data_IF_123560985124
#
_entry.id   IF_123560985124
#
_cell.length_a   1.000
_cell.length_b   1.000
_cell.length_c   1.000
_cell.angle_alpha   90.00
_cell.angle_beta   90.00
_cell.angle_gamma   90.00
#
_symmetry.space_group_name_H-M   'P 1'
#
loop_
_entity.id
_entity.type
_entity.pdbx_description
1 polymer ?
#
# COMPACT_ATOMS: atom_id res chain seq x y z
N UNK A 1 -10.97 -4.85 -12.20
CA UNK A 1 -10.00 -3.84 -12.93
C UNK A 1 -8.38 -4.23 -12.85
N UNK A 2 -7.83 -4.72 -11.50
CA UNK A 2 -6.32 -5.01 -11.26
C UNK A 2 -6.54 -6.27 -10.50
N UNK A 3 -5.60 -6.96 -10.42
CA UNK A 3 -4.40 -7.99 -10.23
C UNK A 3 -3.51 -7.63 -9.53
N UNK A 4 -2.93 -8.78 -8.52
CA UNK A 4 -1.72 -8.36 -8.19
C UNK A 4 -1.17 -9.84 -7.92
N UNK A 5 0.44 -9.68 -8.20
CA UNK A 5 1.25 -10.64 -7.10
C UNK A 5 2.08 -10.19 -6.38
N UNK A 6 2.15 -10.72 -5.26
CA UNK A 6 2.98 -10.36 -4.06
C UNK A 6 4.84 -11.21 -4.67
N UNK A 7 5.55 -11.10 -3.61
CA UNK A 7 6.78 -11.92 -3.71
C UNK A 7 7.14 -12.92 -4.06
N UNK A 8 6.19 -14.13 -3.88
CA UNK A 8 6.16 -15.25 -4.54
C UNK A 8 6.26 -15.50 -5.98
N UNK A 9 5.87 -14.26 -6.93
CA UNK A 9 6.46 -14.45 -8.13
C UNK A 9 8.00 -14.75 -8.24
N UNK A 10 8.48 -13.93 -7.36
CA UNK A 10 10.00 -13.90 -7.50
C UNK A 10 10.76 -15.33 -7.00
N UNK A 11 11.80 -15.69 -7.87
CA UNK A 11 12.49 -16.19 -7.64
C UNK A 11 13.57 -16.46 -6.23
N UNK A 12 12.34 -16.89 -5.04
CA UNK A 12 13.32 -16.34 -3.70
C UNK A 12 13.42 -15.29 -3.05
N UNK A 13 12.52 -14.61 -3.49
CA UNK A 13 12.01 -13.28 -3.23
C UNK A 13 13.22 -12.23 -3.58
N UNK A 14 13.79 -12.64 -4.72
CA UNK A 14 15.06 -11.63 -5.40
C UNK A 14 14.13 -10.79 -6.40
N UNK A 15 14.13 -9.56 -6.09
CA UNK A 15 13.72 -8.62 -7.10
C UNK A 15 14.50 -8.64 -8.44
N UNK A 16 13.27 -8.16 -9.58
CA UNK A 16 13.54 -8.76 -11.23
C UNK A 16 14.06 -10.25 -11.56
N UNK A 17 13.64 -10.87 -10.71
CA UNK A 17 13.52 -12.66 -10.86
C UNK A 17 12.01 -12.93 -11.10
N UNK A 18 12.05 -14.53 -11.60
CA UNK A 18 10.59 -14.61 -12.04
C UNK A 18 11.11 -16.34 -11.39
N UNK A 19 9.98 -16.60 -10.06
CA UNK A 19 10.23 -17.85 -10.11
C UNK A 19 9.95 -18.98 -11.27
N UNK A 20 10.33 -20.18 -11.54
CA UNK A 20 9.81 -21.54 -12.07
C UNK A 20 8.69 -21.31 -11.87
N UNK A 21 8.11 -21.79 -10.79
CA UNK A 21 6.43 -21.95 -10.49
C UNK A 21 5.86 -21.22 -10.72
N UNK A 22 6.13 -19.57 -11.76
CA UNK A 22 5.45 -18.59 -11.99
C UNK A 22 5.68 -18.56 -13.49
N UNK A 23 6.54 -19.15 -14.31
CA UNK A 23 6.42 -19.50 -15.48
C UNK A 23 5.86 -18.71 -16.71
N UNK A 24 4.21 -19.01 -15.94
CA UNK A 24 3.53 -18.66 -16.92
C UNK A 24 2.64 -17.44 -16.64
N UNK A 25 2.95 -16.72 -15.16
CA UNK A 25 2.54 -15.99 -15.18
C UNK A 25 2.52 -14.26 -16.44
N UNK A 26 3.48 -14.04 -16.76
CA UNK A 26 3.27 -13.46 -18.20
C UNK A 26 2.58 -13.46 -19.20
N UNK A 27 2.36 -14.52 -19.75
CA UNK A 27 1.10 -15.04 -20.52
C UNK A 27 -0.68 -14.31 -19.61
N UNK A 28 -0.51 -15.19 -18.44
CA UNK A 28 -1.54 -14.34 -17.35
C UNK A 28 -1.87 -12.90 -17.83
N UNK A 29 -0.67 -12.20 -17.88
CA UNK A 29 -0.63 -10.70 -17.41
C UNK A 29 -0.99 -10.38 -18.88
N UNK A 30 -0.74 -10.86 -20.03
CA UNK A 30 -0.91 -10.11 -21.05
C UNK A 30 -2.52 -10.69 -21.43
N UNK A 31 -2.82 -11.92 -20.88
CA UNK A 31 -4.08 -12.47 -21.68
C UNK A 31 -5.22 -11.34 -20.51
N UNK A 32 -5.10 -11.13 -19.09
CA UNK A 32 -5.87 -10.18 -18.40
C UNK A 32 -6.17 -8.77 -19.29
N UNK A 33 -5.07 -8.40 -19.56
CA UNK A 33 -5.24 -6.67 -20.17
C UNK A 33 -5.89 -7.27 -21.31
N UNK A 34 -5.56 -8.03 -21.86
CA UNK A 34 -6.72 -8.24 -23.30
C UNK A 34 -7.93 -8.30 -23.03
N UNK A 35 -8.25 -8.70 -21.93
CA UNK A 35 -9.92 -8.96 -21.53
C UNK A 35 -10.03 -7.43 -20.79
N UNK A 36 -9.54 -6.24 -20.89
CA UNK A 36 -9.32 -5.38 -19.83
C UNK A 36 -9.29 -4.80 -18.44
N UNK A 37 -8.77 -5.75 -18.01
CA UNK A 37 -7.60 -5.93 -16.84
C UNK A 37 -6.49 -5.19 -17.30
N UNK A 38 -5.97 -4.48 -15.56
CA UNK A 38 -4.67 -4.31 -15.32
C UNK A 38 -3.70 -5.04 -14.38
N UNK A 39 -2.51 -5.17 -14.48
CA UNK A 39 -1.73 -5.92 -13.43
C UNK A 39 -0.22 -4.81 -12.75
N UNK A 40 -0.36 -5.25 -11.30
CA UNK A 40 0.34 -4.25 -10.42
C UNK A 40 1.38 -5.54 -10.10
N UNK A 41 2.64 -5.46 -9.97
CA UNK A 41 3.64 -6.23 -9.36
C UNK A 41 4.08 -5.01 -8.09
N UNK A 42 4.64 -6.11 -6.79
CA UNK A 42 5.36 -5.27 -5.79
C UNK A 42 6.93 -5.82 -6.05
N UNK A 43 7.74 -4.96 -5.61
CA UNK A 43 9.00 -4.45 -5.63
C UNK A 43 10.06 -3.98 -3.95
N UNK A 44 10.63 -4.99 -3.87
CA UNK A 44 11.28 -4.18 -2.54
C UNK A 44 12.67 -3.86 -2.98
N UNK A 45 13.14 -2.35 -1.94
CA UNK A 45 14.54 -1.88 -2.01
C UNK A 45 15.66 -2.85 -2.21
N UNK A 46 15.17 -3.87 -1.19
CA UNK A 46 16.78 -4.48 -0.40
C UNK A 46 17.23 -5.69 -1.23
N UNK A 47 18.07 -5.54 -1.87
CA UNK A 47 18.83 -6.30 -3.22
C UNK A 47 19.29 -7.69 -2.59
N UNK A 48 19.28 -8.93 -2.80
CA UNK A 48 20.27 -9.93 -2.32
C UNK A 48 21.64 -9.91 -2.82
N UNK A 49 22.30 -10.28 -1.61
CA UNK A 49 23.51 -10.34 -1.92
C UNK A 49 24.74 -11.48 -1.57
N UNK A 50 24.13 -12.67 -1.85
CA UNK A 50 24.92 -13.76 -1.22
C UNK A 50 24.58 -14.75 -2.60
N UNK A 51 24.00 -14.58 -3.96
CA UNK A 51 23.85 -14.87 -4.86
C UNK A 51 25.18 -14.17 -5.96
N UNK A 52 25.80 -15.65 -6.69
CA UNK A 52 26.76 -15.82 -7.66
C UNK A 52 25.71 -15.33 -9.34
N UNK A 53 26.22 -14.41 -10.25
CA UNK A 53 25.25 -14.42 -11.53
C UNK A 53 23.66 -13.95 -11.16
N UNK A 54 23.37 -12.94 -10.09
CA UNK A 54 22.57 -12.07 -10.14
C UNK A 54 22.90 -10.43 -10.09
N UNK A 55 22.61 -10.23 -11.51
CA UNK A 55 22.45 -9.14 -12.30
C UNK A 55 21.89 -8.14 -11.50
N UNK A 56 21.19 -7.48 -11.02
CA UNK A 56 21.00 -6.38 -9.99
C UNK A 56 21.56 -6.11 -9.00
N UNK A 57 22.47 -7.01 -8.21
CA UNK A 57 23.06 -7.03 -7.50
C UNK A 57 24.92 -6.55 -8.03
N UNK A 58 24.74 -6.94 -8.77
CA UNK A 58 26.63 -7.72 -9.55
C UNK A 58 26.28 -5.75 -10.26
N UNK A 59 25.52 -5.47 -10.82
CA UNK A 59 25.31 -3.69 -11.24
C UNK A 59 25.43 -3.07 -10.38
N UNK A 60 24.88 -3.42 -9.72
CA UNK A 60 24.24 -2.28 -8.09
C UNK A 60 25.80 -2.11 -7.34
N UNK A 61 27.12 -3.05 -7.37
CA UNK A 61 28.27 -3.20 -7.34
C UNK A 61 29.01 -2.14 -8.07
N UNK A 62 29.05 -2.33 -9.44
CA UNK A 62 29.52 -1.91 -10.36
C UNK A 62 29.26 -0.06 -10.47
N UNK A 63 27.56 -0.06 -10.34
CA UNK A 63 27.68 1.55 -10.19
C UNK A 63 27.62 1.90 -9.11
N UNK A 64 27.89 1.18 -7.72
CA UNK A 64 28.42 1.57 -6.59
C UNK A 64 27.23 2.60 -6.19
N UNK A 65 26.16 1.73 -5.98
CA UNK A 65 24.50 2.25 -5.47
C UNK A 65 23.79 1.53 -4.53
N UNK A 66 24.75 0.94 -3.19
CA UNK A 66 24.40 0.51 -2.44
C UNK A 66 24.84 1.27 -1.30
N UNK A 67 24.06 1.20 0.01
CA UNK A 67 24.55 2.54 1.14
C UNK A 67 25.83 1.44 1.98
N UNK A 68 26.33 2.29 2.55
CA UNK A 68 27.97 1.54 2.99
C UNK A 68 28.33 2.34 4.35
N UNK A 69 29.15 1.74 4.93
CA UNK A 69 30.29 2.13 6.16
C UNK A 69 30.74 3.95 6.23
N UNK A 70 30.54 4.58 6.83
CA UNK A 70 31.69 6.45 6.60
C UNK A 70 33.32 5.30 6.51
N UNK A 71 33.67 6.10 5.59
CA UNK A 71 34.97 5.77 5.10
C UNK A 71 35.42 4.51 4.96
N UNK A 72 34.61 3.99 4.43
CA UNK A 72 34.52 2.25 3.86
C UNK A 72 34.20 1.92 2.49
N UNK A 73 34.35 1.22 1.59
CA UNK A 73 33.92 0.17 0.55
C UNK A 73 32.78 -0.70 1.16
N UNK A 74 32.54 -0.30 2.56
CA UNK A 74 32.13 -2.19 2.67
C UNK A 74 30.72 -1.71 2.66
N UNK A 75 29.84 -2.42 2.38
CA UNK A 75 28.25 -2.10 2.75
C UNK A 75 27.46 -2.76 3.76
N UNK A 76 26.62 -2.10 3.96
CA UNK A 76 25.34 -2.28 5.71
C UNK A 76 24.88 -3.21 5.10
N UNK A 77 25.13 -4.07 5.25
CA UNK A 77 24.12 -5.58 5.13
C UNK A 77 22.88 -5.67 6.07
N UNK A 78 21.70 -5.71 5.94
CA UNK A 78 21.10 -6.31 6.89
C UNK A 78 20.29 -7.45 5.90
N UNK A 79 18.92 -8.16 6.51
CA UNK A 79 18.30 -9.11 5.76
C UNK A 79 16.77 -8.67 5.59
N UNK A 80 16.28 -9.41 4.89
CA UNK A 80 14.80 -9.70 4.60
C UNK A 80 14.40 -10.74 4.04
N UNK A 81 13.17 -10.29 2.47
CA UNK A 81 12.86 -11.81 2.32
C UNK A 81 13.56 -12.51 1.48
N UNK A 82 14.59 -12.14 0.63
CA UNK A 82 15.65 -13.06 0.36
C UNK A 82 16.21 -13.93 0.85
N UNK A 83 15.84 -15.14 0.36
CA UNK A 83 16.56 -16.70 0.64
C UNK A 83 17.72 -16.63 0.37
N UNK A 84 19.00 -17.32 1.04
CA UNK A 84 19.90 -18.28 0.82
C UNK A 84 19.67 -18.87 -0.44
N UNK A 85 21.17 -18.83 -1.37
CA UNK A 85 21.10 -19.90 -2.35
C UNK A 85 21.35 -21.51 -1.64
N UNK A 86 20.42 -22.18 -2.12
CA UNK A 86 20.49 -23.65 -2.00
C UNK A 86 20.40 -24.36 -0.54
N UNK A 87 19.01 -23.30 -0.08
CA UNK A 87 18.50 -23.41 1.09
C UNK A 87 17.32 -24.22 1.32
N UNK A 88 17.11 -25.19 1.79
CA UNK A 88 15.52 -25.34 2.01
C UNK A 88 14.75 -24.88 3.60
N UNK A 89 14.30 -24.32 3.08
CA UNK A 89 13.07 -23.32 4.18
C UNK A 89 12.60 -24.09 4.59
N UNK A 90 12.24 -24.72 6.51
CA UNK A 90 11.65 -24.99 6.95
C UNK A 90 11.07 -23.87 7.66
N UNK A 91 9.59 -23.76 6.64
CA UNK A 91 8.63 -22.73 7.72
C UNK A 91 8.34 -23.30 8.89
N UNK A 92 8.37 -24.33 9.21
CA UNK A 92 8.09 -24.57 10.70
C UNK A 92 8.54 -24.24 11.97
N UNK A 93 9.63 -23.55 11.36
CA UNK A 93 10.86 -22.91 12.74
C UNK A 93 10.15 -21.38 13.34
N UNK A 94 10.59 -20.72 14.39
CA UNK A 94 10.17 -20.40 14.77
C UNK A 94 10.88 -18.76 13.71
N UNK A 95 10.10 -17.29 13.87
CA UNK A 95 10.96 -16.58 12.84
C UNK A 95 12.51 -16.38 12.57
N UNK A 96 12.61 -15.93 14.34
CA UNK A 96 13.99 -15.35 14.53
C UNK A 96 15.20 -16.49 14.33
N UNK A 97 15.06 -17.78 13.95
CA UNK A 97 15.57 -19.04 13.60
C UNK A 97 15.60 -19.09 12.26
N UNK A 98 14.52 -18.62 11.48
CA UNK A 98 14.39 -18.87 10.07
C UNK A 98 15.21 -17.10 9.56
N UNK A 99 15.36 -16.49 9.57
CA UNK A 99 15.47 -15.00 9.87
C UNK A 99 17.42 -15.47 9.78
N UNK A 100 17.65 -16.21 10.75
CA UNK A 100 19.22 -16.48 10.82
C UNK A 100 19.97 -17.15 10.07
N UNK A 101 19.00 -18.42 9.50
CA UNK A 101 19.05 -19.66 8.68
C UNK A 101 18.63 -19.99 7.14
N UNK A 102 18.03 -18.57 7.32
CA UNK A 102 17.33 -18.61 5.58
C UNK A 102 17.77 -17.19 4.82
N UNK A 103 17.58 -16.56 5.42
CA UNK A 103 17.58 -15.36 4.93
C UNK A 103 18.84 -14.65 4.70
N UNK A 104 19.42 -14.45 3.62
CA UNK A 104 20.50 -13.95 2.72
C UNK A 104 20.91 -12.20 3.18
N UNK A 105 21.76 -12.20 3.30
CA UNK A 105 22.52 -10.63 3.26
C UNK A 105 21.18 -9.96 2.36
N UNK A 106 21.35 -8.48 2.41
CA UNK A 106 20.49 -7.99 1.76
C UNK A 106 21.28 -6.24 1.90
N UNK A 107 21.51 -5.76 0.46
CA UNK A 107 21.84 -4.36 1.06
C UNK A 107 20.88 -3.82 -0.19
N UNK A 108 20.78 -2.59 0.57
CA UNK A 108 19.74 -1.41 0.21
C UNK A 108 20.59 -0.02 -0.71
N UNK A 109 20.01 -0.06 -1.85
CA UNK A 109 20.37 1.26 -2.82
C UNK A 109 20.06 2.38 -2.32
N UNK A 110 20.58 3.01 -2.30
CA UNK A 110 21.20 5.13 -2.26
C UNK A 110 19.96 5.48 -3.43
N UNK A 111 18.60 5.72 -3.06
CA UNK A 111 17.96 6.43 -3.95
C UNK A 111 18.02 7.79 -3.95
N UNK A 112 18.51 8.57 -3.49
CA UNK A 112 19.12 9.85 -3.48
C UNK A 112 20.25 10.19 -4.71
N UNK A 113 21.23 9.31 -4.82
CA UNK A 113 21.96 8.92 -5.96
C UNK A 113 21.04 9.04 -7.37
N UNK A 114 21.73 9.51 -8.29
CA UNK A 114 21.43 9.95 -9.50
C UNK A 114 21.97 8.26 -10.14
N UNK A 115 22.84 7.67 -10.02
CA UNK A 115 23.52 6.27 -10.31
C UNK A 115 22.02 5.34 -10.14
N UNK A 116 21.46 5.19 -8.65
CA UNK A 116 20.94 4.64 -8.18
C UNK A 116 19.79 4.51 -9.18
N UNK A 117 19.27 5.99 -9.34
CA UNK A 117 17.83 5.91 -10.30
C UNK A 117 18.01 5.55 -11.73
N UNK A 118 19.65 5.28 -12.31
CA UNK A 118 19.45 4.89 -13.67
C UNK A 118 19.91 3.39 -13.17
N UNK A 119 20.33 2.67 -12.14
CA UNK A 119 20.16 1.62 -12.24
C UNK A 119 19.01 1.01 -11.81
N UNK A 120 17.84 1.44 -10.87
CA UNK A 120 16.67 1.45 -10.91
C UNK A 120 16.11 1.12 -12.34
N UNK A 121 15.86 2.09 -13.13
CA UNK A 121 15.21 2.05 -14.36
C UNK A 121 15.66 0.85 -15.15
N UNK A 122 17.24 0.77 -15.32
CA UNK A 122 17.37 -0.35 -16.07
C UNK A 122 16.74 -1.77 -15.89
N UNK A 123 17.20 -2.08 -14.44
CA UNK A 123 16.44 -3.17 -13.67
C UNK A 123 14.85 -3.46 -13.90
N UNK A 124 13.87 -2.25 -13.81
CA UNK A 124 12.91 -1.96 -13.97
C UNK A 124 12.50 -2.51 -15.58
N UNK A 125 13.28 -1.82 -16.30
CA UNK A 125 12.84 -1.50 -17.78
C UNK A 125 13.15 -3.46 -18.19
N UNK A 126 14.23 -4.00 -17.75
CA UNK A 126 14.31 -5.57 -18.17
C UNK A 126 13.54 -6.74 -17.94
N UNK A 127 12.59 -6.12 -16.50
CA UNK A 127 11.54 -7.12 -16.08
C UNK A 127 10.61 -6.77 -17.44
N UNK A 128 9.80 -5.45 -17.21
CA UNK A 128 9.32 -4.74 -18.57
C UNK A 128 9.50 -5.48 -20.10
N UNK A 129 10.64 -5.44 -20.19
CA UNK A 129 11.13 -6.18 -21.48
C UNK A 129 12.21 -6.98 -21.68
N UNK A 130 12.05 -8.31 -21.35
CA UNK A 130 13.32 -8.86 -20.63
C UNK A 130 14.53 -9.03 -22.47
N UNK A 131 15.60 -8.41 -21.84
CA UNK A 131 16.57 -8.51 -23.11
C UNK A 131 17.05 -9.59 -23.59
N UNK A 132 17.16 -10.57 -22.46
CA UNK A 132 17.80 -12.17 -22.76
C UNK A 132 16.78 -13.53 -23.15
N UNK A 133 15.93 -13.24 -22.21
CA UNK A 133 14.16 -14.19 -22.84
C UNK A 133 12.65 -13.19 -23.13
N UNK A 134 12.26 -13.00 -24.41
CA UNK A 134 11.20 -11.97 -24.44
C UNK A 134 10.34 -12.42 -23.53
N UNK A 135 9.99 -14.03 -23.82
CA UNK A 135 8.62 -14.81 -23.26
C UNK A 135 8.78 -14.77 -21.28
N UNK A 136 9.90 -14.29 -20.66
CA UNK A 136 9.76 -13.63 -19.24
C UNK A 136 9.17 -12.04 -19.01
N UNK A 137 9.40 -11.74 -20.24
CA UNK A 137 8.95 -9.93 -20.18
C UNK A 137 7.37 -9.93 -19.53
N UNK A 138 7.44 -9.07 -18.58
CA UNK A 138 6.54 -8.79 -17.66
C UNK A 138 5.56 -7.33 -17.93
N UNK A 139 4.46 -7.16 -18.64
CA UNK A 139 3.66 -6.03 -18.52
C UNK A 139 2.83 -5.41 -17.59
N UNK A 140 3.33 -5.03 -16.52
CA UNK A 140 2.88 -4.28 -15.69
C UNK A 140 2.23 -2.91 -16.32
N UNK A 141 1.77 -2.41 -15.07
CA UNK A 141 0.45 -1.38 -15.46
C UNK A 141 0.70 -0.69 -14.34
N UNK A 142 1.15 -0.65 -13.42
CA UNK A 142 2.04 -0.21 -12.30
C UNK A 142 3.08 -0.90 -11.03
N UNK A 143 3.40 -0.29 -10.17
CA UNK A 143 4.36 -0.65 -9.03
C UNK A 143 3.90 -0.62 -7.90
N UNK A 144 4.14 -1.52 -6.94
CA UNK A 144 4.22 -1.40 -5.23
C UNK A 144 5.13 -1.30 -4.92
N UNK A 145 5.86 -0.47 -4.68
CA UNK A 145 7.25 -0.26 -3.57
C UNK A 145 6.75 -0.46 -2.09
N UNK A 146 7.08 -1.73 -1.75
CA UNK A 146 7.36 -1.78 0.18
C UNK A 146 8.56 -2.25 0.41
N UNK A 147 8.28 -2.63 1.77
CA UNK A 147 9.71 -2.65 2.94
C UNK A 147 10.71 -1.33 2.54
N UNK A 148 10.16 -0.55 2.14
CA UNK A 148 10.96 0.94 1.74
C UNK A 148 11.19 1.87 2.93
N UNK A 149 10.88 1.60 4.70
CA UNK A 149 11.46 2.71 5.53
C UNK A 149 12.61 3.23 5.72
N UNK A 150 13.78 1.73 5.46
CA UNK A 150 13.81 0.79 4.90
C UNK A 150 13.52 -0.34 6.07
N UNK A 151 12.68 -1.22 5.73
CA UNK A 151 12.91 -2.49 6.79
C UNK A 151 14.05 -3.44 6.71
N UNK A 152 14.41 -3.81 7.85
CA UNK A 152 15.32 -4.98 8.00
C UNK A 152 14.73 -5.97 8.83
N UNK A 153 15.26 -6.87 9.11
CA UNK A 153 14.62 -8.56 9.80
C UNK A 153 16.14 -8.30 10.88
N UNK A 154 16.65 -7.77 10.86
CA UNK A 154 17.70 -7.72 11.73
C UNK A 154 17.85 -6.42 12.45
N UNK A 155 18.22 -5.98 13.61
CA UNK A 155 17.95 -4.57 14.00
C UNK A 155 20.01 -3.72 13.37
N UNK A 156 19.49 -2.76 12.90
CA UNK A 156 21.12 -2.16 12.48
C UNK A 156 21.69 -3.25 11.28
N UNK A 157 22.75 -3.55 10.99
CA UNK A 157 23.55 -4.59 10.26
C UNK A 157 23.68 -5.89 10.51
N UNK A 158 24.04 -7.12 9.68
CA UNK A 158 24.35 -8.03 9.97
C UNK A 158 25.68 -8.11 10.64
N UNK A 159 26.01 -8.93 11.90
CA UNK A 159 27.01 -8.13 13.03
C UNK A 159 27.05 -6.63 13.58
N UNK A 160 26.05 -5.87 14.03
CA UNK A 160 25.74 -4.74 14.60
C UNK A 160 26.11 -3.94 14.15
N UNK A 161 25.98 -3.06 14.77
CA UNK A 161 26.42 -1.04 14.52
C UNK A 161 27.37 -1.22 15.00
N UNK A 162 28.20 0.04 14.65
CA UNK A 162 29.82 0.67 15.09
C UNK A 162 29.29 2.15 16.19
N UNK A 163 28.26 2.61 15.79
CA UNK A 163 28.30 3.93 16.51
C UNK A 163 27.09 3.94 17.89
N UNK A 164 27.65 4.30 18.98
CA UNK A 164 26.50 3.76 19.86
C UNK A 164 25.49 5.46 19.90
N UNK A 165 26.31 6.35 19.77
CA UNK A 165 25.69 7.44 20.50
C UNK A 165 24.65 8.27 19.22
N UNK A 166 24.64 7.43 17.47
CA UNK A 166 24.02 7.72 16.88
C UNK A 166 22.57 6.44 16.43
N UNK A 167 23.15 5.17 17.83
CA UNK A 167 21.77 4.16 17.21
C UNK A 167 21.26 4.51 18.83
N UNK A 168 21.66 5.15 19.48
CA UNK A 168 21.05 5.61 21.19
C UNK A 168 21.57 7.01 21.45
N UNK A 169 20.27 7.83 20.66
CA UNK A 169 20.80 9.38 20.93
C UNK A 169 20.60 9.36 22.42
N UNK A 170 21.17 10.85 22.84
CA UNK A 170 20.88 11.79 24.45
C UNK A 170 19.69 11.71 24.69
N UNK A 171 18.24 12.01 23.26
CA UNK A 171 17.06 11.87 23.40
C UNK A 171 16.90 10.60 22.59
N UNK A 172 16.15 9.29 23.08
CA UNK A 172 15.14 9.00 22.27
C UNK A 172 13.73 9.25 22.36
N UNK A 173 13.30 9.57 20.70
CA UNK A 173 11.96 9.43 21.04
C UNK A 173 11.00 9.03 21.76
N UNK A 174 10.09 8.69 21.94
CA UNK A 174 8.79 7.59 22.46
C UNK A 174 8.01 7.16 20.72
N UNK A 175 9.41 5.98 20.30
CA UNK A 175 8.96 5.19 19.75
C UNK A 175 8.83 3.73 19.83
N UNK A 176 8.28 3.08 19.18
CA UNK A 176 7.46 1.25 19.94
C UNK A 176 8.24 0.75 20.29
N UNK A 177 9.58 0.68 20.19
CA UNK A 177 10.65 -0.32 20.71
C UNK A 177 11.97 0.63 20.98
N UNK A 178 11.75 1.12 22.11
CA UNK A 178 12.59 2.57 22.68
C UNK A 178 14.08 1.67 22.99
N UNK A 179 13.63 0.87 23.75
CA UNK A 179 14.67 0.46 24.41
C UNK A 179 15.99 -0.96 23.92
N UNK A 180 15.51 -0.32 22.15
CA UNK A 180 16.41 -1.13 20.88
C UNK A 180 16.62 -0.06 20.23
N UNK A 181 16.74 0.96 20.67
CA UNK A 181 17.70 2.48 19.57
C UNK A 181 17.08 2.41 18.14
N UNK A 182 17.42 3.45 17.69
CA UNK A 182 16.99 4.05 16.05
C UNK A 182 17.04 2.69 15.57
N UNK A 183 18.56 1.99 15.28
CA UNK A 183 18.30 1.03 14.50
C UNK A 183 17.29 -0.20 14.22
N UNK A 184 16.68 -0.16 15.39
CA UNK A 184 15.46 -1.22 15.76
C UNK A 184 14.83 -1.53 13.87
N UNK A 185 14.74 -2.72 13.67
CA UNK A 185 13.96 -3.22 12.41
C UNK A 185 14.69 -2.16 10.70
N UNK A 186 15.68 -1.29 11.26
CA UNK A 186 16.28 -0.84 10.18
C UNK A 186 17.62 -1.28 9.79
N UNK A 187 18.61 0.02 9.40
CA UNK A 187 20.21 0.36 9.03
C UNK A 187 20.28 1.08 10.16
N UNK A 188 21.97 0.45 10.30
CA UNK A 188 22.56 1.18 11.36
C UNK A 188 22.26 3.14 10.86
N UNK A 189 22.25 3.86 12.03
CA UNK A 189 22.31 5.30 12.13
C UNK A 189 23.38 6.03 11.40
N UNK A 190 24.47 5.48 11.64
CA UNK A 190 25.87 6.16 10.69
C UNK A 190 25.76 5.40 8.98
N UNK A 191 24.90 4.94 9.00
CA UNK A 191 25.11 4.56 7.39
C UNK A 191 25.01 5.46 6.59
N UNK A 192 26.30 5.72 5.31
CA UNK A 192 26.41 7.06 4.58
C UNK A 192 25.37 6.45 3.12
N UNK A 193 24.44 7.76 2.92
CA UNK A 193 24.19 8.03 1.90
C UNK A 193 24.76 9.51 0.91
N UNK A 194 24.37 9.42 0.07
CA UNK A 194 24.89 10.64 -1.02
C UNK A 194 23.56 11.16 -1.41
N UNK A 195 23.61 12.44 -1.65
CA UNK A 195 22.97 13.49 -2.28
C UNK A 195 23.59 13.55 -3.87
N UNK A 196 22.17 13.92 -4.32
CA UNK A 196 22.75 13.90 -5.85
C UNK A 196 24.18 14.34 -6.45
N UNK A 197 24.32 15.75 -5.19
CA UNK A 197 25.58 16.42 -5.34
C UNK A 197 27.15 15.78 -5.04
N UNK A 198 26.57 14.51 -4.47
CA UNK A 198 27.87 13.87 -3.55
C UNK A 198 28.03 13.63 -2.29
N UNK A 199 27.33 14.86 -1.52
CA UNK A 199 27.67 15.38 -0.67
C UNK A 199 26.96 14.05 0.52
N UNK A 200 27.89 13.85 1.35
CA UNK A 200 27.54 12.98 2.63
C UNK A 200 26.31 13.71 3.48
N UNK A 201 25.42 12.17 3.80
CA UNK A 201 24.67 11.71 4.15
C UNK A 201 24.22 10.60 5.38
N UNK A 202 24.17 10.61 6.80
CA UNK A 202 24.23 9.64 7.77
C UNK A 202 22.67 9.31 7.53
N UNK A 203 22.67 8.37 7.34
CA UNK A 203 21.39 7.72 7.77
C UNK A 203 20.40 7.96 8.95
N UNK A 204 20.77 8.88 10.06
CA UNK A 204 20.35 9.18 10.97
C UNK A 204 19.56 10.40 10.92
N UNK A 205 20.27 10.90 9.40
CA UNK A 205 19.14 12.60 9.31
C UNK A 205 18.49 12.36 7.90
N UNK A 206 18.36 11.01 7.43
CA UNK A 206 17.67 10.63 6.33
C UNK A 206 16.56 9.43 6.65
N UNK A 207 16.96 8.79 7.56
CA UNK A 207 15.86 7.68 7.39
C UNK A 207 14.64 7.74 7.01
N UNK A 208 13.77 8.89 7.55
CA UNK A 208 12.41 9.34 7.12
C UNK A 208 12.16 9.62 6.09
N UNK A 209 13.19 9.90 4.87
CA UNK A 209 13.50 10.17 3.73
C UNK A 209 13.54 8.64 2.54
N UNK A 210 14.08 7.52 3.05
CA UNK A 210 14.09 6.75 2.60
C UNK A 210 13.21 6.14 1.07
N UNK A 211 12.07 5.83 1.46
CA UNK A 211 10.82 5.62 0.57
C UNK A 211 10.63 6.82 -0.18
N UNK A 212 10.37 8.01 0.51
CA UNK A 212 10.24 9.12 -0.26
C UNK A 212 11.20 9.22 -1.15
N UNK A 213 12.60 9.13 -1.43
CA UNK A 213 13.68 9.05 -2.41
C UNK A 213 13.38 7.87 -3.62
N UNK A 214 12.84 6.63 -3.15
CA UNK A 214 12.75 6.03 -4.28
C UNK A 214 11.28 6.09 -4.82
N UNK A 215 10.12 6.89 -4.34
CA UNK A 215 9.13 6.95 -5.16
C UNK A 215 8.75 7.40 -6.34
N UNK A 216 9.62 8.58 -6.62
CA UNK A 216 9.59 9.67 -7.42
C UNK A 216 10.36 8.51 -8.94
N UNK A 217 11.57 8.25 -8.81
CA UNK A 217 12.35 7.44 -9.73
C UNK A 217 11.57 6.45 -10.30
N UNK A 218 10.27 5.80 -9.29
CA UNK A 218 9.50 4.32 -9.75
C UNK A 218 8.69 4.86 -10.59
N UNK A 219 7.97 5.86 -10.03
CA UNK A 219 6.76 6.74 -11.28
C UNK A 219 7.56 6.86 -12.86
N UNK A 220 8.74 7.76 -12.31
CA UNK A 220 9.24 7.76 -13.94
C UNK A 220 9.91 6.92 -14.39
N UNK A 221 10.39 5.86 -13.85
CA UNK A 221 10.27 4.76 -14.87
C UNK A 221 9.02 3.72 -15.29
N UNK A 222 8.14 3.82 -14.40
CA UNK A 222 6.73 3.21 -14.76
C UNK A 222 5.87 4.05 -16.20
N UNK A 223 6.08 5.34 -15.80
CA UNK A 223 5.61 5.93 -17.01
C UNK A 223 6.08 6.23 -18.01
N UNK A 224 7.86 5.85 -18.02
CA UNK A 224 8.91 6.09 -19.28
C UNK A 224 8.48 4.46 -19.95
N UNK A 225 7.99 3.15 -19.43
CA UNK A 225 8.30 2.46 -19.78
C UNK A 225 6.76 2.19 -20.60
N UNK A 226 5.30 2.23 -19.76
CA UNK A 226 4.06 1.98 -20.18
C UNK A 226 3.78 3.24 -21.46
N UNK A 227 4.45 4.66 -21.12
CA UNK A 227 4.01 5.84 -21.93
C UNK A 227 2.47 5.44 -21.59
N UNK A 228 1.85 5.48 -20.43
CA UNK A 228 0.78 5.89 -19.80
C UNK A 228 1.24 7.02 -18.72
N UNK A 229 -0.25 7.04 -17.15
CA UNK A 229 0.02 8.06 -16.58
C UNK A 229 0.73 6.41 -15.28
N UNK A 230 0.20 5.37 -15.13
CA UNK A 230 0.62 4.36 -14.23
C UNK A 230 0.13 4.73 -12.76
N UNK A 231 0.34 4.02 -12.14
CA UNK A 231 0.28 4.26 -10.64
C UNK A 231 1.23 3.71 -9.90
N UNK A 232 1.63 4.49 -8.65
CA UNK A 232 2.66 3.86 -7.47
C UNK A 232 2.41 3.67 -6.56
N UNK A 233 2.27 2.73 -5.76
CA UNK A 233 1.74 2.40 -4.39
C UNK A 233 2.94 2.13 -3.65
N UNK A 234 3.04 3.36 -2.23
CA UNK A 234 4.30 3.02 -1.54
C UNK A 234 3.68 2.73 -0.26
N UNK A 235 4.54 2.07 0.61
CA UNK A 235 4.74 1.96 2.45
C UNK A 235 5.28 2.93 2.83
N UNK A 236 6.06 3.40 3.10
CA UNK A 236 6.78 4.37 3.58
C UNK A 236 6.49 5.67 2.77
N UNK A 237 6.10 6.89 3.52
CA UNK A 237 5.89 8.39 3.21
C UNK A 237 6.23 9.35 3.93
N UNK A 238 6.84 10.28 3.34
CA UNK A 238 7.21 12.49 3.80
C UNK A 238 5.94 12.97 3.33
N UNK A 239 5.96 14.02 3.95
CA UNK A 239 5.47 14.95 3.12
C UNK A 239 6.04 15.34 1.86
N UNK A 240 4.76 15.52 0.82
CA UNK A 240 4.97 15.39 -0.64
C UNK A 240 4.97 14.03 -1.60
N UNK A 241 5.29 13.09 -0.84
CA UNK A 241 5.39 11.75 -1.63
C UNK A 241 4.39 11.48 -2.15
N UNK A 242 2.74 12.07 -1.49
CA UNK A 242 1.47 11.58 -2.29
C UNK A 242 1.88 12.81 -3.63
N UNK A 243 2.31 13.10 -4.10
CA UNK A 243 2.82 13.76 -5.26
C UNK A 243 2.91 12.87 -6.28
N UNK A 244 3.60 11.44 -5.99
CA UNK A 244 3.86 10.53 -6.88
C UNK A 244 3.30 9.47 -6.61
N UNK A 245 3.05 9.05 -5.60
CA UNK A 245 2.38 7.64 -5.05
C UNK A 245 1.03 8.07 -4.37
N UNK A 246 0.65 6.79 -4.59
CA UNK A 246 -0.47 6.21 -3.47
C UNK A 246 0.30 5.57 -2.61
N UNK A 247 -0.67 5.29 -1.17
CA UNK A 247 -0.17 4.37 -0.01
C UNK A 247 -1.45 3.59 0.13
N UNK A 248 -1.26 2.39 1.53
CA UNK A 248 -1.99 1.94 1.95
C UNK A 248 -1.37 1.95 3.58
N UNK A 249 -2.27 1.84 4.37
CA UNK A 249 -2.56 1.78 6.18
C UNK A 249 -1.56 0.64 6.30
N UNK A 250 -0.69 -0.14 5.40
CA UNK A 250 0.25 -1.14 6.07
C UNK A 250 -0.65 -2.65 6.44
N UNK A 251 0.35 -3.33 7.51
CA UNK A 251 -0.21 -4.64 7.68
C UNK A 251 -1.42 -4.65 8.84
N UNK A 252 -2.27 -4.47 8.62
CA UNK A 252 -3.77 -4.68 9.86
C UNK A 252 -4.30 -5.99 9.93
N UNK A 253 -5.00 -5.98 10.76
CA UNK A 253 -5.33 -7.39 11.27
C UNK A 253 -6.76 -7.25 10.85
N UNK A 254 -7.39 -8.61 10.61
CA UNK A 254 -8.55 -9.12 10.22
C UNK A 254 -9.47 -9.03 11.75
N UNK A 255 -9.75 -7.74 12.44
CA UNK A 255 -10.64 -7.26 13.70
C UNK A 255 -11.21 -5.72 13.06
N UNK A 256 -12.40 -6.18 14.30
CA UNK A 256 -13.54 -5.24 14.13
C UNK A 256 -12.85 -3.50 14.39
N UNK A 257 -12.29 -3.24 15.39
CA UNK A 257 -11.68 -2.21 15.53
C UNK A 257 -10.00 -1.53 14.62
N UNK A 258 -10.13 -2.82 13.54
CA UNK A 258 -9.10 -2.14 12.38
C UNK A 258 -10.34 -1.19 11.23
N UNK A 259 -11.95 -1.40 11.73
CA UNK A 259 -12.31 -0.53 10.19
C UNK A 259 -12.67 0.88 10.92
N UNK A 260 -12.88 1.01 12.05
CA UNK A 260 -13.03 2.68 12.43
C UNK A 260 -11.44 3.20 12.24
N UNK A 261 -10.33 2.20 12.41
CA UNK A 261 -9.30 3.34 11.87
C UNK A 261 -8.74 3.10 10.50
N UNK A 262 -9.01 2.36 10.13
CA UNK A 262 -9.07 2.50 8.38
C UNK A 262 -9.65 3.97 8.02
N UNK A 263 -10.74 4.80 8.55
CA UNK A 263 -11.51 5.55 8.06
C UNK A 263 -10.88 6.78 8.90
N UNK A 264 -10.10 6.82 10.09
CA UNK A 264 -9.22 7.27 10.97
C UNK A 264 -8.05 7.79 9.70
N UNK A 265 -7.68 6.65 9.60
CA UNK A 265 -6.24 6.69 8.31
C UNK A 265 -6.65 7.51 7.14
N UNK A 266 -7.42 6.81 6.58
CA UNK A 266 -7.97 7.80 5.16
C UNK A 266 -7.86 9.61 5.78
N UNK A 267 -8.84 9.35 6.61
CA UNK A 267 -9.20 10.80 6.98
C UNK A 267 -7.82 11.68 7.18
N UNK A 268 -6.56 11.36 7.97
CA UNK A 268 -5.23 11.57 8.53
C UNK A 268 -4.39 12.17 7.12
N UNK A 269 -4.45 11.34 6.54
CA UNK A 269 -2.94 11.04 5.27
C UNK A 269 -3.58 12.40 4.53
N UNK A 270 -1.82 12.93 3.81
CA UNK A 270 -2.02 14.37 3.58
C UNK A 270 -3.07 14.31 2.43
N UNK A 271 -3.44 15.75 1.77
CA UNK A 271 -4.51 16.01 1.11
C UNK A 271 -3.88 15.79 -0.64
N UNK A 272 -2.79 15.64 -1.17
CA UNK A 272 -2.34 14.66 -2.52
C UNK A 272 -2.07 13.17 -2.58
N UNK A 273 -1.94 12.07 -1.21
CA UNK A 273 -2.21 10.94 -1.36
C UNK A 273 -3.65 10.38 -1.84
N UNK A 274 -3.98 10.61 -3.09
CA UNK A 274 -5.22 10.85 -3.71
C UNK A 274 -5.98 9.01 -4.06
N UNK A 275 -5.22 8.26 -4.34
CA UNK A 275 -5.18 6.89 -4.37
C UNK A 275 -5.62 6.06 -3.33
N UNK A 276 -4.37 6.31 -1.95
CA UNK A 276 -4.59 5.54 -0.76
C UNK A 276 -6.39 5.70 -0.34
N UNK A 277 -6.51 7.23 -0.19
CA UNK A 277 -7.69 6.97 0.21
C UNK A 277 -9.15 6.45 0.30
N UNK A 278 -9.91 6.59 -1.10
CA UNK A 278 -10.43 6.08 -2.43
C UNK A 278 -10.51 4.94 -2.32
N UNK A 279 -9.36 4.21 -1.97
CA UNK A 279 -9.14 2.35 -1.63
C UNK A 279 -8.94 2.30 -0.12
N UNK A 280 -9.06 2.56 1.17
CA UNK A 280 -9.48 2.17 2.30
C UNK A 280 -10.67 2.83 2.97
N UNK A 281 -11.27 3.88 2.43
CA UNK A 281 -12.66 4.22 2.38
C UNK A 281 -13.53 2.90 1.91
N UNK A 282 -13.00 2.22 1.25
CA UNK A 282 -13.92 1.10 1.02
C UNK A 282 -14.08 0.19 1.59
N UNK A 283 -13.44 0.13 2.85
CA UNK A 283 -13.15 -1.40 3.72
C UNK A 283 -14.36 -0.75 4.51
N UNK A 284 -14.90 -0.05 5.01
CA UNK A 284 -16.32 0.55 5.50
C UNK A 284 -17.51 -0.28 4.54
N UNK A 285 -17.28 0.27 3.58
CA UNK A 285 -18.26 0.06 2.42
C UNK A 285 -18.80 -1.24 2.50
N UNK A 286 -17.50 -2.42 2.59
CA UNK A 286 -18.25 -3.97 2.13
C UNK A 286 -18.43 -4.28 4.12
N UNK A 287 -18.12 -3.56 4.54
CA UNK A 287 -18.43 -4.14 6.31
C UNK A 287 -19.74 -4.73 6.50
N UNK A 288 -21.11 -4.13 5.41
CA UNK A 288 -22.31 -4.51 5.63
C UNK A 288 -22.31 -6.06 4.96
N UNK A 289 -21.16 -6.70 4.31
CA UNK A 289 -21.00 -8.15 4.10
C UNK A 289 -20.48 -9.33 4.87
N UNK A 290 -20.31 -8.20 6.83
CA UNK A 290 -20.49 -9.46 7.66
C UNK A 290 -19.03 -10.18 8.27
N UNK A 291 -18.64 -11.04 9.29
CA UNK A 291 -17.61 -11.76 9.37
C UNK A 291 -16.55 -11.96 8.16
N UNK A 292 -16.68 -12.67 7.42
CA UNK A 292 -15.95 -13.14 6.51
C UNK A 292 -15.04 -12.09 5.37
N UNK A 293 -15.75 -10.80 5.79
CA UNK A 293 -14.89 -9.75 5.17
C UNK A 293 -13.21 -8.97 5.66
N UNK A 294 -13.47 -8.87 7.04
CA UNK A 294 -12.56 -8.81 8.26
C UNK A 294 -11.53 -9.60 7.63
N UNK A 295 -11.95 -11.15 7.41
CA UNK A 295 -11.23 -11.69 6.60
C UNK A 295 -10.28 -11.96 5.57
N UNK A 296 -11.14 -10.99 4.54
CA UNK A 296 -10.37 -11.24 2.93
C UNK A 296 -9.39 -9.66 2.93
N UNK A 297 -9.60 -7.97 3.58
CA UNK A 297 -8.90 -7.47 3.62
C UNK A 297 -7.62 -7.92 3.26
N UNK A 298 -7.11 -8.48 4.24
CA UNK A 298 -5.55 -8.46 5.12
C UNK A 298 -5.07 -9.07 3.64
N UNK A 299 -5.10 -10.20 2.82
CA UNK A 299 -4.93 -10.88 1.57
C UNK A 299 -4.82 -9.92 0.48
N UNK A 300 -5.75 -9.34 0.16
CA UNK A 300 -5.18 -8.34 -1.03
C UNK A 300 -4.14 -7.82 -0.90
N UNK A 301 -3.70 -7.76 0.57
CA UNK A 301 -2.65 -6.35 0.24
C UNK A 301 -1.26 -6.42 1.14
N UNK A 302 -1.43 -7.51 1.94
CA UNK A 302 -0.59 -7.50 3.27
C UNK A 302 -0.44 -9.06 3.27
N UNK A 303 0.58 -9.57 2.23
CA UNK A 303 0.75 -11.23 2.50
C UNK A 303 2.17 -11.04 3.21
N UNK A 304 1.32 -11.80 4.24
CA UNK A 304 2.91 -12.32 5.08
C UNK A 304 3.63 -11.70 6.74
N UNK A 305 2.91 -10.67 7.14
CA UNK A 305 3.23 -10.75 8.26
C UNK A 305 2.10 -10.76 9.43
N UNK A 306 2.03 -12.20 9.81
CA UNK A 306 0.86 -12.58 10.77
C UNK A 306 1.87 -13.55 11.03
N UNK A 307 1.98 -13.17 12.67
CA UNK A 307 2.73 -14.14 13.16
C UNK A 307 1.57 -15.39 13.85
N UNK A 308 0.43 -15.70 13.51
CA UNK A 308 -0.18 -16.72 13.70
C UNK A 308 -1.09 -17.49 12.67
N UNK A 309 -0.11 -18.40 12.50
CA UNK A 309 -0.28 -19.55 10.76
C UNK A 309 -1.81 -19.88 11.20
N UNK A 310 -2.63 -19.81 12.05
CA UNK A 310 -3.80 -20.69 11.58
C UNK A 310 -4.72 -19.43 10.73
N UNK A 311 -4.11 -18.08 10.16
CA UNK A 311 -5.03 -17.41 9.56
C UNK A 311 -4.64 -17.25 8.20
N UNK A 312 -3.62 -18.14 7.90
CA UNK A 312 -2.36 -17.68 7.07
C UNK A 312 -3.13 -18.98 5.60
N UNK A 313 -4.18 -20.24 6.01
CA UNK A 313 -4.37 -20.87 5.36
C UNK A 313 -5.62 -20.56 3.89
N UNK A 314 -6.60 -19.69 4.32
CA UNK A 314 -7.46 -19.76 3.85
C UNK A 314 -7.56 -18.37 3.22
N UNK A 315 -7.92 -18.79 2.19
CA UNK A 315 -8.05 -17.66 0.86
C UNK A 315 -9.53 -16.87 1.55
N UNK A 316 -9.30 -15.45 1.05
CA UNK A 316 -10.44 -14.77 1.87
C UNK A 316 -11.15 -13.65 0.40
N UNK A 317 -10.67 -13.65 -1.08
CA UNK A 317 -11.30 -12.93 -2.03
C UNK A 317 -13.05 -13.45 -1.96
N UNK A 318 -13.34 -12.90 -2.61
CA UNK A 318 -15.17 -12.77 -2.97
C UNK A 318 -15.19 -14.13 -3.57
N UNK A 319 -14.45 -15.12 -3.68
CA UNK A 319 -15.08 -16.27 -4.57
C UNK A 319 -14.78 -17.21 -3.72
N UNK A 320 -14.03 -17.49 -2.94
CA UNK A 320 -13.33 -18.31 -1.91
C UNK A 320 -14.83 -18.54 -0.29
N UNK A 321 -15.62 -17.74 -0.73
CA UNK A 321 -16.85 -18.31 0.33
C UNK A 321 -18.39 -18.72 -0.01
N UNK A 322 -19.30 -18.33 -0.17
CA UNK A 322 -20.64 -18.75 -1.19
C UNK A 322 -21.30 -17.94 -2.22
N UNK A 323 -22.19 -18.43 -2.56
CA UNK A 323 -22.80 -17.43 -3.42
C UNK A 323 -23.29 -16.78 -2.70
N UNK A 324 -23.70 -16.32 -1.49
CA UNK A 324 -24.77 -15.33 -1.14
C UNK A 324 -23.58 -14.21 -0.81
N UNK A 325 -22.34 -14.45 -0.35
CA UNK A 325 -21.06 -13.94 -0.35
C UNK A 325 -20.81 -13.34 -1.98
N UNK A 326 -20.71 -13.69 -2.62
CA UNK A 326 -20.34 -12.98 -3.97
C UNK A 326 -21.78 -12.07 -4.57
N UNK A 327 -22.33 -12.61 -4.17
CA UNK A 327 -23.90 -11.82 -4.70
C UNK A 327 -23.75 -10.71 -4.13
N UNK A 328 -23.66 -10.47 -2.81
CA UNK A 328 -23.27 -9.26 -1.91
C UNK A 328 -22.40 -8.88 -2.58
N UNK A 329 -21.27 -9.22 -2.89
CA UNK A 329 -19.76 -8.30 -3.34
C UNK A 329 -20.17 -7.30 -4.45
N UNK A 330 -20.75 -8.19 -5.57
CA UNK A 330 -21.26 -7.92 -6.47
C UNK A 330 -22.24 -6.64 -6.68
N UNK A 331 -22.84 -6.80 -5.72
CA UNK A 331 -24.14 -5.61 -5.33
C UNK A 331 -23.38 -4.10 -5.16
N UNK A 332 -22.58 -4.00 -3.76
CA UNK A 332 -21.29 -3.43 -3.47
C UNK A 332 -20.60 -2.78 -4.54
N UNK A 333 -19.99 -3.64 -5.06
CA UNK A 333 -19.09 -3.16 -6.18
C UNK A 333 -19.68 -2.44 -7.12
N UNK A 334 -20.95 -2.83 -7.91
CA UNK A 334 -21.69 -2.18 -8.73
C UNK A 334 -21.84 -0.73 -8.40
N UNK A 335 -22.20 -0.58 -6.95
CA UNK A 335 -22.74 1.00 -6.07
C UNK A 335 -20.89 1.30 -6.89
N UNK A 336 -19.91 1.07 -6.60
CA UNK A 336 -19.33 1.71 -6.51
C UNK A 336 -18.39 1.88 -7.76
N UNK A 337 -18.68 1.13 -8.91
CA UNK A 337 -18.31 1.15 -10.65
C UNK A 337 -19.20 2.27 -10.77
N UNK A 338 -20.51 2.21 -10.22
CA UNK A 338 -21.70 3.56 -10.90
C UNK A 338 -21.09 4.79 -10.31
N UNK A 339 -20.20 5.04 -9.32
CA UNK A 339 -19.89 6.44 -8.79
C UNK A 339 -18.62 6.83 -9.41
N UNK A 340 -17.82 5.67 -10.17
CA UNK A 340 -16.56 6.50 -10.77
C UNK A 340 -16.35 7.49 -11.61
N UNK A 341 -17.76 7.69 -12.45
CA UNK A 341 -16.87 9.09 -12.93
C UNK A 341 -16.95 10.22 -11.53
N UNK A 342 -17.77 10.42 -10.48
CA UNK A 342 -18.12 11.21 -9.25
C UNK A 342 -16.76 11.08 -8.90
N UNK A 343 -16.19 9.48 -8.83
CA UNK A 343 -15.11 9.19 -7.60
C UNK A 343 -13.55 10.14 -8.36
N UNK A 344 -13.89 10.19 -9.76
CA UNK A 344 -12.58 10.11 -10.51
C UNK A 344 -12.38 11.71 -10.88
N UNK A 345 -13.82 12.60 -10.75
CA UNK A 345 -13.73 14.14 -10.74
C UNK A 345 -13.32 14.57 -9.30
N UNK A 346 -13.26 13.86 -8.43
CA UNK A 346 -12.96 14.07 -6.78
C UNK A 346 -11.63 13.56 -7.05
N UNK A 347 -10.50 12.56 -7.67
CA UNK A 347 -9.42 12.40 -7.90
C UNK A 347 -8.58 13.52 -8.49
N UNK A 348 -9.60 14.49 -9.82
CA UNK A 348 -8.82 15.35 -10.38
C UNK A 348 -8.95 16.74 -9.84
N UNK A 349 -10.23 17.11 -8.75
CA UNK A 349 -10.35 18.30 -8.14
C UNK A 349 -8.65 18.05 -7.06
N UNK A 350 -9.09 16.94 -6.60
CA UNK A 350 -7.84 16.66 -5.41
C UNK A 350 -6.64 17.14 -5.92
N UNK A 351 -6.13 16.76 -7.10
CA UNK A 351 -4.55 16.40 -8.04
C UNK A 351 -4.87 17.97 -8.53
N UNK A 352 -5.52 18.99 -9.10
CA UNK A 352 -5.68 20.56 -9.87
C UNK A 352 -5.59 21.46 -8.42
N UNK A 353 -6.28 20.96 -7.25
CA UNK A 353 -6.91 22.25 -6.32
C UNK A 353 -6.55 22.10 -5.16
N UNK A 354 -5.94 20.55 -5.07
CA UNK A 354 -5.77 20.14 -3.32
C UNK A 354 -7.03 20.32 -2.62
N UNK A 355 -8.18 19.89 -3.04
CA UNK A 355 -9.12 19.55 -2.44
C UNK A 355 -8.81 17.70 -1.48
N UNK A 356 -9.74 17.60 -0.77
CA UNK A 356 -9.78 16.27 0.05
C UNK A 356 -11.00 15.20 -1.11
N UNK A 357 -10.50 13.95 -1.28
CA UNK A 357 -11.49 12.86 -1.65
C UNK A 357 -11.88 12.33 -0.99
N UNK A 358 -11.24 11.55 0.35
CA UNK A 358 -12.02 11.26 1.43
C UNK A 358 -12.61 12.21 2.68
N UNK A 359 -13.27 12.89 3.32
CA UNK A 359 -13.33 14.17 3.99
C UNK A 359 -14.23 14.06 4.79
N UNK A 360 -13.69 14.38 6.04
CA UNK A 360 -14.46 14.36 7.31
C UNK A 360 -15.88 14.73 7.26
N UNK A 361 -16.69 14.81 8.07
CA UNK A 361 -17.89 15.73 8.07
C UNK A 361 -17.77 17.46 8.50
N UNK A 362 -16.83 17.87 9.40
CA UNK A 362 -16.68 19.18 9.70
C UNK A 362 -15.69 19.52 8.58
N UNK A 363 -15.29 19.14 7.54
CA UNK A 363 -15.08 20.01 6.80
C UNK A 363 -15.90 20.85 5.71
N UNK A 364 -17.32 19.93 5.80
CA UNK A 364 -18.51 20.47 5.32
C UNK A 364 -19.43 21.27 5.73
N UNK A 365 -19.21 21.25 7.59
CA UNK A 365 -20.12 21.79 8.17
C UNK A 365 -19.69 22.02 9.35
N UNK A 366 -18.22 23.14 9.45
CA UNK A 366 -17.44 23.71 10.18
C UNK A 366 -18.22 24.16 11.46
N UNK A 367 -19.42 24.49 11.09
CA UNK A 367 -20.20 25.47 11.98
C UNK A 367 -21.17 24.79 12.91
N UNK A 368 -20.83 23.49 12.93
CA UNK A 368 -21.84 22.55 13.64
C UNK A 368 -20.56 21.23 14.08
N UNK A 369 -20.34 21.98 15.52
CA UNK A 369 -19.54 21.68 16.54
C UNK A 369 -20.26 19.80 16.88
N UNK A 370 -20.95 19.15 16.48
CA UNK A 370 -21.06 17.64 16.28
C UNK A 370 -20.10 17.01 15.42
N UNK A 371 -20.00 17.59 14.39
CA UNK A 371 -19.01 16.70 13.48
C UNK A 371 -18.03 16.68 13.78
N UNK A 372 -17.47 17.64 14.65
CA UNK A 372 -15.91 17.82 15.04
C UNK A 372 -15.09 16.19 15.52
N UNK A 373 -15.98 15.46 16.18
CA UNK A 373 -15.60 14.52 16.97
C UNK A 373 -16.38 13.01 16.36
N UNK A 374 -16.87 13.33 15.10
CA UNK A 374 -17.15 12.30 14.36
C UNK A 374 -16.20 11.35 13.26
N UNK A 375 -15.98 10.52 13.67
CA UNK A 375 -14.92 9.73 12.81
C UNK A 375 -15.01 8.52 12.30
N UNK A 376 -16.45 7.63 12.63
CA UNK A 376 -16.98 6.56 12.20
C UNK A 376 -17.90 6.53 11.16
N UNK A 377 -17.78 7.93 10.51
CA UNK A 377 -18.29 7.91 9.00
C UNK A 377 -17.96 9.18 8.22
N UNK A 378 -17.90 9.09 6.93
CA UNK A 378 -17.18 10.21 6.39
C UNK A 378 -17.73 10.37 4.83
N UNK A 379 -17.41 11.61 4.26
CA UNK A 379 -18.25 12.07 2.94
C UNK A 379 -17.21 11.46 2.00
N UNK A 380 -17.36 10.91 0.83
CA UNK A 380 -16.64 11.12 -0.55
C UNK A 380 -16.95 12.69 -1.28
N UNK A 381 -16.16 13.64 -1.14
CA UNK A 381 -16.11 14.62 -1.53
C UNK A 381 -16.93 15.80 -0.62
N UNK A 382 -17.71 16.58 -1.41
CA UNK A 382 -18.91 17.33 -0.53
C UNK A 382 -20.31 16.80 -0.17
N UNK A 383 -20.22 15.79 -1.42
CA UNK A 383 -21.78 15.58 -1.44
C UNK A 383 -22.17 13.68 -1.07
N UNK A 384 -21.61 12.90 -1.06
CA UNK A 384 -21.82 11.27 -0.48
C UNK A 384 -21.44 11.11 1.15
N UNK A 385 -22.36 11.42 1.65
CA UNK A 385 -22.19 10.46 2.68
C UNK A 385 -22.55 9.08 3.11
N UNK A 386 -21.61 8.70 3.39
CA UNK A 386 -20.69 7.41 3.61
C UNK A 386 -21.25 6.85 5.27
N UNK A 387 -21.87 6.17 5.46
CA UNK A 387 -22.77 5.75 6.90
C UNK A 387 -22.33 4.02 7.28
N UNK A 388 -21.19 3.37 7.45
CA UNK A 388 -21.13 2.33 7.63
C UNK A 388 -21.48 1.39 8.93
N UNK A 389 -21.38 0.01 8.77
CA UNK A 389 -21.34 -0.62 10.08
C UNK A 389 -20.07 -1.24 10.41
N UNK A 390 -20.00 -0.88 12.10
CA UNK A 390 -18.37 -0.60 12.05
C UNK A 390 -18.08 -1.67 13.79
N UNK A 391 -19.69 -2.64 13.80
CA UNK A 391 -19.55 -3.79 14.99
C UNK A 391 -19.93 -4.72 14.49
N UNK A 392 -19.47 -5.89 15.28
CA UNK A 392 -19.77 -7.19 15.03
C UNK A 392 -21.28 -7.41 15.24
N UNK A 393 -21.98 -8.23 14.42
CA UNK A 393 -23.22 -8.37 14.32
C UNK A 393 -24.29 -7.68 14.30
N UNK A 394 -24.02 -6.41 14.66
CA UNK A 394 -24.87 -5.08 14.11
C UNK A 394 -25.63 -4.96 12.95
N UNK A 395 -26.82 -4.76 12.79
CA UNK A 395 -27.54 -4.32 11.52
C UNK A 395 -28.55 -3.65 11.43
N UNK A 396 -28.22 -1.63 12.13
CA UNK A 396 -28.44 -0.50 11.98
C UNK A 396 -26.88 0.18 12.62
N UNK A 397 -26.86 1.24 11.90
CA UNK A 397 -26.14 2.14 12.42
C UNK A 397 -26.97 3.77 12.87
N UNK A 398 -26.29 4.15 14.07
CA UNK A 398 -26.60 5.45 14.45
C UNK A 398 -25.33 6.24 13.81
N UNK A 399 -26.08 7.39 12.96
CA UNK A 399 -25.24 7.96 12.08
C UNK A 399 -25.66 9.30 12.30
N UNK A 400 -25.16 10.61 12.36
CA UNK A 400 -25.38 11.76 12.10
C UNK A 400 -25.42 12.31 10.93
N UNK A 401 -26.31 13.36 10.89
CA UNK A 401 -26.87 13.97 9.56
C UNK A 401 -26.49 15.74 10.23
N UNK A 402 -25.47 16.01 9.55
CA UNK A 402 -25.42 17.45 9.08
C UNK A 402 -26.50 18.50 8.90
N UNK A 403 -27.10 19.55 8.85
CA UNK A 403 -28.00 20.65 8.41
C UNK A 403 -27.98 20.94 7.14
N UNK A 404 -28.78 19.75 6.31
CA UNK A 404 -28.63 19.69 4.87
C UNK A 404 -29.65 18.80 5.21
N UNK A 405 -29.87 18.89 3.13
CA UNK A 405 -31.14 17.70 3.15
C UNK A 405 -29.99 16.30 2.51
N UNK A 406 -30.50 15.49 2.93
CA UNK A 406 -29.93 14.26 2.69
C UNK A 406 -30.68 13.05 1.56
N UNK A 407 -30.73 12.68 0.44
CA UNK A 407 -31.30 11.66 0.00
C UNK A 407 -30.48 10.55 -0.42
N UNK A 408 -31.51 9.00 0.38
CA UNK A 408 -31.09 7.68 0.14
C UNK A 408 -30.49 7.08 -0.86
N UNK A 409 -29.11 7.07 -1.43
CA UNK A 409 -28.87 6.62 -2.41
C UNK A 409 -29.76 5.41 -3.43
N UNK A 410 -30.21 4.78 -2.73
CA UNK A 410 -30.69 3.16 -3.05
C UNK A 410 -32.60 3.89 -3.51
N UNK A 411 -33.17 4.85 -2.90
CA UNK A 411 -34.11 4.96 -3.25
C UNK A 411 -34.92 6.29 -3.39
N UNK A 412 -34.03 7.09 -3.59
CA UNK A 412 -34.13 8.51 -4.27
C UNK A 412 -34.75 8.97 -3.55
N UNK A 413 -34.85 8.95 -2.27
CA UNK A 413 -35.69 9.47 -1.25
C UNK A 413 -35.00 10.25 -0.02
N UNK A 414 -36.01 11.93 0.07
CA UNK A 414 -35.20 12.51 1.31
C UNK A 414 -35.38 11.69 2.61
N UNK A 415 -34.63 11.79 3.60
CA UNK A 415 -34.94 10.85 4.85
C UNK A 415 -35.54 11.86 5.54
N UNK A 416 -35.36 12.79 5.28
CA UNK A 416 -36.44 14.32 6.52
C UNK A 416 -36.05 14.51 7.68
N UNK A 417 -34.73 13.90 8.12
CA UNK A 417 -34.34 14.40 8.98
C UNK A 417 -32.85 14.92 9.26
N UNK A 418 -32.77 16.51 9.94
CA UNK A 418 -31.41 17.13 9.68
C UNK A 418 -31.10 17.74 11.28
N UNK A 419 -29.37 17.70 11.45
CA UNK A 419 -28.66 18.14 12.61
C UNK A 419 -28.96 16.87 13.58
N UNK A 420 -29.34 16.08 13.13
CA UNK A 420 -29.62 14.90 14.39
C UNK A 420 -28.71 13.58 13.94
N UNK A 421 -28.70 12.89 15.06
CA UNK A 421 -28.21 11.04 14.97
C UNK A 421 -29.49 10.67 14.73
N UNK A 422 -29.51 9.72 13.77
CA UNK A 422 -30.59 8.89 13.47
C UNK A 422 -29.89 6.93 13.68
N UNK A 423 -31.00 6.17 14.14
CA UNK A 423 -30.53 4.86 13.92
C UNK A 423 -30.85 4.14 12.35
N UNK A 424 -30.58 4.04 11.65
CA UNK A 424 -30.57 3.48 10.20
C UNK A 424 -30.34 2.19 10.20
N UNK A 425 -31.84 1.02 9.73
CA UNK A 425 -31.51 -0.02 9.22
C UNK A 425 -30.02 -0.49 8.29
N UNK A 426 -29.46 -1.46 8.57
CA UNK A 426 -28.29 -1.85 8.03
C UNK A 426 -28.22 -3.34 7.99
N UNK A 427 -29.01 -4.33 7.08
CA UNK A 427 -29.07 -5.40 7.14
C UNK A 427 -28.14 -5.70 6.20
N UNK A 428 -27.34 -7.25 6.20
CA UNK A 428 -26.41 -7.79 5.69
C UNK A 428 -26.21 -7.50 3.80
N UNK A 429 -25.59 -7.46 3.89
CA UNK A 429 -25.34 -6.32 1.96
C UNK A 429 -25.97 -5.30 1.49
N UNK A 430 -26.29 -4.42 2.38
CA UNK A 430 -27.00 -3.03 2.86
C UNK A 430 -26.14 -1.95 3.40
N UNK A 431 -25.45 -0.97 2.70
CA UNK A 431 -24.76 0.34 3.62
C UNK A 431 -25.11 1.50 3.36
N UNK A 432 -25.53 1.78 4.05
CA UNK A 432 -26.21 3.74 4.16
C UNK A 432 -25.64 4.76 3.53
N UNK A 433 -25.87 5.34 2.49
CA UNK A 433 -25.49 5.89 1.37
C UNK A 433 -26.28 6.95 0.98
N UNK A 434 -25.57 8.10 1.56
CA UNK A 434 -26.73 9.64 1.04
C UNK A 434 -26.63 10.44 0.34
N UNK A 435 -26.76 11.05 -0.17
CA UNK A 435 -26.29 12.53 -1.46
C UNK A 435 -27.04 13.24 -0.63
N UNK A 436 -25.99 14.59 -0.35
CA UNK A 436 -26.47 15.95 -0.28
C UNK A 436 -27.17 16.66 -0.94
N UNK A 437 -28.28 17.48 -0.73
CA UNK A 437 -28.54 18.31 -1.44
C UNK A 437 -28.01 19.57 -1.81
N UNK A 438 -27.94 19.94 -3.25
CA UNK A 438 -27.32 20.91 -4.13
C UNK A 438 -26.42 20.21 -4.77
N UNK A 439 -26.05 19.06 -4.88
CA UNK A 439 -25.19 18.09 -5.48
C UNK A 439 -25.85 17.01 -6.77
N UNK A 440 -24.65 17.56 -7.82
CA UNK A 440 -25.18 16.27 -9.11
C UNK A 440 -24.35 15.14 -8.79
N UNK A 441 -24.08 14.14 -8.54
CA UNK A 441 -23.23 13.26 -8.78
C UNK A 441 -23.25 12.29 -10.42
N UNK A 442 -22.18 12.53 -11.00
CA UNK A 442 -22.19 12.10 -12.18
C UNK A 442 -21.89 10.35 -12.12
N UNK A 443 -23.10 9.37 -12.80
CA UNK A 443 -22.82 8.09 -12.52
C UNK A 443 -22.83 7.70 -14.20
N UNK A 444 -22.03 5.93 -14.05
CA UNK A 444 -22.06 5.41 -15.40
C UNK A 444 -22.51 3.66 -15.00
N UNK A 445 -23.31 3.23 -15.68
CA UNK A 445 -23.73 2.12 -15.60
C UNK A 445 -22.23 1.42 -15.27
N UNK A 446 -22.77 0.80 -14.47
CA UNK A 446 -21.42 -0.45 -14.05
C UNK A 446 -20.81 -1.90 -14.67
N UNK A 447 -19.41 -2.29 -15.06
CA UNK A 447 -19.24 -3.18 -16.15
C UNK A 447 -18.27 -3.94 -15.23
N UNK A 448 -17.64 -5.59 -15.23
CA UNK A 448 -16.65 -6.05 -14.76
C UNK A 448 -15.33 -5.38 -14.97
N UNK A 449 -15.04 -4.23 -15.92
CA UNK A 449 -13.74 -3.77 -15.89
C UNK A 449 -14.08 -2.22 -16.25
N UNK A 450 -13.34 -1.00 -16.15
CA UNK A 450 -13.24 0.89 -16.82
C UNK A 450 -13.35 0.50 -18.49
N UNK A 451 -12.75 -0.84 -18.67
CA UNK A 451 -12.37 -0.91 -20.00
C UNK A 451 -14.00 -0.67 -20.82
N UNK A 452 -15.06 -1.00 -20.34
CA UNK A 452 -16.29 -1.59 -21.29
C UNK A 452 -17.33 -0.36 -20.49
#
# INVERSE_FOLDING_TARGET
DVQYSDIDYMLRQMDFTLSPRFSGLPALVEKIQREGMRFVLILDPAIAANDSNYLAFERGLQEDIFIKWPNSSDIVYGKVWPDLPNVEVNNSLNWDTQVELYRAHAAFPDFFRTSTQQWWEREISEVYSNPRNTSLSMKFDGIWIDMNEPSSFVNGAVGGCRNQELNFPPYIPHLGSRSEGLSFKTLCMEAEQLLPGGSPLRHYDVHNLYGWAQTKPTLDTLQKLTKERGIVITRSSYPSSGRWAGHWLGDNTAAWNQLDKSIIGSLAQPVRSVVSRAREALLPLYSSLGRPHLESWDQFWAPHFKRDRELLERRQDPVSWNSTFEDLSRTVLNIRYSLLPYLYTLMFEAHAQGSTVVRPLLHEFVGDRETWDIYRQFLWGPALLISPVLEQGAREVNAYFPPARWYDLHTDQEVGFRGEFRSLPSPLGHINLHIRGGYILAQQGPANTTFY
#
